data_IF_744112557387
#
_entry.id   IF_744112557387
#
_cell.length_a   1.000
_cell.length_b   1.000
_cell.length_c   1.000
_cell.angle_alpha   90.00
_cell.angle_beta   90.00
_cell.angle_gamma   90.00
#
_symmetry.space_group_name_H-M   'P 1'
#
loop_
_entity.id
_entity.type
_entity.pdbx_description
1 polymer ?
#
# COMPACT_ATOMS: atom_id res chain seq x y z
N UNK A 1 7.05 12.45 16.51
CA UNK A 1 6.44 11.68 16.28
C UNK A 1 6.23 10.35 15.12
N UNK A 2 5.49 9.36 14.95
CA UNK A 2 6.13 8.41 14.21
C UNK A 2 5.98 8.46 12.58
N UNK A 3 6.94 7.68 12.33
CA UNK A 3 7.08 7.76 10.64
C UNK A 3 5.91 6.90 9.87
N UNK A 4 5.27 7.30 8.70
CA UNK A 4 4.28 6.46 7.96
C UNK A 4 4.28 6.59 6.66
N UNK A 5 4.76 5.52 6.45
CA UNK A 5 4.15 4.88 5.13
C UNK A 5 3.05 4.62 4.64
N UNK A 6 2.29 5.30 3.64
CA UNK A 6 1.60 5.42 2.06
C UNK A 6 1.95 4.59 1.17
N UNK A 7 1.27 3.47 0.98
CA UNK A 7 1.35 2.39 -0.20
C UNK A 7 0.33 2.61 -1.20
N UNK A 8 0.41 2.60 -2.12
CA UNK A 8 -0.20 2.11 -3.48
C UNK A 8 0.24 1.34 -4.14
N UNK A 9 0.00 0.06 -3.61
CA UNK A 9 0.57 -1.39 -4.35
C UNK A 9 0.48 -1.52 -5.68
N UNK A 10 1.18 -2.20 -6.64
CA UNK A 10 0.76 -2.78 -7.95
C UNK A 10 -0.03 -3.80 -8.01
N UNK A 11 0.12 -4.50 -9.11
CA UNK A 11 -0.64 -5.93 -9.02
C UNK A 11 0.40 -7.15 -9.64
N UNK A 12 -0.04 -8.47 -9.48
CA UNK A 12 1.15 -9.59 -10.20
C UNK A 12 0.44 -9.39 -11.49
N UNK A 13 1.66 -9.57 -12.82
CA UNK A 13 0.91 -10.05 -13.61
C UNK A 13 0.56 -10.86 -14.05
N UNK A 14 1.22 -11.66 -13.16
CA UNK A 14 1.43 -13.36 -13.80
C UNK A 14 1.42 -14.23 -12.09
N UNK A 15 0.25 -14.89 -11.66
CA UNK A 15 -0.08 -15.21 -10.34
C UNK A 15 1.03 -16.90 -10.44
N UNK A 16 1.60 -17.24 -11.71
CA UNK A 16 2.72 -18.79 -11.77
C UNK A 16 3.92 -18.35 -11.32
N UNK A 17 4.51 -16.87 -11.08
CA UNK A 17 6.24 -16.44 -11.42
C UNK A 17 5.92 -14.76 -10.03
N UNK A 18 4.77 -14.35 -9.55
CA UNK A 18 4.64 -13.41 -9.26
C UNK A 18 4.91 -12.34 -9.40
N UNK A 19 5.12 -12.47 -10.90
CA UNK A 19 5.98 -11.05 -10.98
C UNK A 19 5.12 -9.90 -11.32
N UNK A 20 5.57 -8.89 -10.87
CA UNK A 20 4.78 -7.16 -10.68
C UNK A 20 4.69 -6.49 -11.95
N UNK A 21 3.79 -5.99 -12.23
CA UNK A 21 3.56 -4.94 -13.17
C UNK A 21 4.25 -3.75 -12.70
N UNK A 22 4.87 -3.02 -13.74
CA UNK A 22 5.79 -1.70 -13.37
C UNK A 22 5.80 -1.22 -14.45
N UNK A 23 5.92 0.39 -14.66
CA UNK A 23 5.51 1.06 -15.52
C UNK A 23 7.22 2.23 -15.09
N UNK A 24 7.55 3.36 -16.34
CA UNK A 24 8.17 3.99 -16.16
C UNK A 24 7.34 5.50 -15.38
N UNK A 25 6.46 5.80 -16.38
CA UNK A 25 5.36 6.95 -16.40
C UNK A 25 3.81 6.34 -16.53
N UNK A 26 3.27 6.82 -15.47
CA UNK A 26 1.90 7.09 -16.06
C UNK A 26 1.19 7.79 -16.84
N UNK A 27 0.06 7.18 -17.49
CA UNK A 27 -1.07 7.69 -18.54
C UNK A 27 -1.81 8.95 -17.59
N UNK A 28 -2.59 8.34 -16.68
CA UNK A 28 -2.91 8.42 -15.91
C UNK A 28 -2.61 8.58 -14.04
N UNK A 29 -2.46 9.86 -14.17
CA UNK A 29 -2.12 10.64 -12.55
C UNK A 29 -3.49 9.90 -11.81
N UNK A 30 -3.45 9.04 -11.10
CA UNK A 30 -4.17 9.14 -9.46
C UNK A 30 -3.70 9.81 -8.70
N UNK A 31 -5.06 10.28 -8.15
CA UNK A 31 -5.13 11.51 -7.24
C UNK A 31 -5.04 10.67 -5.42
N UNK A 32 -4.99 9.59 -5.32
CA UNK A 32 -5.43 8.68 -3.71
C UNK A 32 -3.99 8.92 -2.81
N UNK A 33 -2.76 9.05 -3.43
CA UNK A 33 -1.43 9.08 -2.45
C UNK A 33 -1.27 10.70 -2.19
N UNK A 34 -1.73 11.76 -3.08
CA UNK A 34 -2.33 13.33 -2.31
C UNK A 34 -3.19 13.64 -1.72
N UNK A 35 -4.26 12.80 -1.75
CA UNK A 35 -5.22 13.54 -1.22
C UNK A 35 -4.97 13.07 0.07
N UNK A 36 -4.57 11.37 0.41
CA UNK A 36 -4.11 10.94 1.73
C UNK A 36 -2.93 11.85 2.19
N UNK A 37 -2.13 12.23 1.74
CA UNK A 37 -1.00 12.91 2.49
C UNK A 37 -1.79 14.32 2.44
N UNK A 38 -2.85 15.00 1.93
CA UNK A 38 -3.20 16.11 2.51
C UNK A 38 -3.90 16.13 3.71
N UNK A 39 -4.57 14.97 4.45
CA UNK A 39 -5.51 14.76 4.89
C UNK A 39 -4.22 14.29 6.56
N UNK A 40 -3.58 13.44 6.16
CA UNK A 40 -2.79 13.08 7.24
C UNK A 40 -1.96 14.50 8.39
N UNK A 41 -2.37 14.24 9.72
CA UNK A 41 -1.81 15.35 10.40
C UNK A 41 -0.52 15.62 10.31
N UNK A 42 0.07 17.09 10.47
CA UNK A 42 1.18 17.41 10.46
C UNK A 42 2.01 16.51 11.44
N UNK A 43 1.59 16.10 12.19
CA UNK A 43 2.80 15.51 13.15
C UNK A 43 3.58 14.45 12.61
N UNK A 44 3.10 13.97 11.49
CA UNK A 44 3.32 12.58 10.94
C UNK A 44 4.51 12.82 9.83
N UNK A 45 5.17 12.17 9.65
CA UNK A 45 7.02 12.07 9.11
C UNK A 45 6.52 11.62 7.98
N UNK A 46 5.80 11.44 6.81
CA UNK A 46 5.40 10.69 5.79
C UNK A 46 5.96 10.97 4.32
N UNK A 47 6.30 9.01 3.94
CA UNK A 47 6.73 8.33 3.03
C UNK A 47 5.84 8.06 1.77
N UNK A 48 5.76 8.35 0.81
CA UNK A 48 4.39 8.13 -0.19
C UNK A 48 5.23 7.24 -1.03
N UNK A 49 4.33 6.27 -1.48
CA UNK A 49 5.56 4.82 -2.43
C UNK A 49 4.08 4.86 -3.55
N UNK A 50 4.69 4.56 -4.57
CA UNK A 50 3.42 3.92 -5.77
C UNK A 50 4.39 3.08 -5.98
N UNK A 51 3.62 1.65 -6.01
CA UNK A 51 4.46 0.38 -6.25
C UNK A 51 4.80 0.32 -8.16
N UNK A 52 4.18 0.68 -8.38
CA UNK A 52 3.68 0.49 -9.96
C UNK A 52 5.39 1.79 -10.94
N UNK A 53 5.66 2.52 -10.14
CA UNK A 53 6.93 3.66 -10.50
C UNK A 53 8.27 3.26 -9.70
N UNK A 54 8.07 2.72 -8.09
CA UNK A 54 9.33 1.99 -7.23
C UNK A 54 8.69 1.07 -6.71
N UNK A 55 9.54 0.83 -6.29
CA UNK A 55 9.77 -0.57 -5.50
C UNK A 55 9.55 -0.33 -3.87
N UNK A 56 8.66 -1.34 -3.09
CA UNK A 56 8.47 -0.76 -1.37
C UNK A 56 9.48 -1.02 -0.95
N UNK A 57 9.95 -0.76 0.01
CA UNK A 57 11.22 -0.68 0.68
C UNK A 57 10.73 -1.67 2.27
N UNK A 58 11.02 -3.07 1.93
CA UNK A 58 10.10 -3.68 3.25
C UNK A 58 10.78 -3.89 4.35
N UNK A 59 11.80 -3.39 4.68
CA UNK A 59 12.97 -2.94 5.61
C UNK A 59 13.21 -1.82 6.11
N UNK A 60 12.08 -0.91 5.75
CA UNK A 60 12.12 0.36 6.10
C UNK A 60 11.94 0.74 7.73
N UNK A 61 12.33 1.54 8.34
CA UNK A 61 12.03 1.75 9.58
C UNK A 61 10.98 2.80 9.57
N UNK A 62 9.65 2.19 10.02
CA UNK A 62 8.47 3.14 9.74
C UNK A 62 7.66 2.61 11.01
N UNK A 63 6.86 3.46 11.40
CA UNK A 63 6.06 3.02 12.25
C UNK A 63 4.49 2.26 12.46
N UNK A 64 4.04 2.75 11.02
CA UNK A 64 2.74 2.47 10.54
C UNK A 64 2.30 2.82 9.07
N UNK A 65 1.98 1.80 8.74
CA UNK A 65 2.02 1.74 7.33
C UNK A 65 0.59 1.47 6.59
N UNK A 66 0.13 2.59 6.17
CA UNK A 66 -1.25 2.67 5.32
C UNK A 66 -1.27 2.03 3.57
N UNK A 67 -2.15 0.99 3.49
CA UNK A 67 -2.38 0.52 2.45
C UNK A 67 -3.24 0.80 1.69
N UNK A 68 -3.74 1.03 0.40
CA UNK A 68 -5.04 1.23 -0.38
C UNK A 68 -4.99 0.22 -1.24
N UNK A 69 -6.08 -0.42 -1.22
CA UNK A 69 -6.63 -1.43 -2.18
C UNK A 69 -7.40 -1.41 -3.10
N UNK A 70 -7.11 -1.71 -4.64
CA UNK A 70 -8.23 -1.56 -5.46
C UNK A 70 -8.36 -3.43 -5.35
N UNK A 71 -9.32 -4.09 -6.25
CA UNK A 71 -9.57 -5.33 -6.22
C UNK A 71 -8.60 -6.55 -6.99
N UNK A 72 -8.36 -5.39 -7.87
CA UNK A 72 -6.86 -5.78 -9.30
C UNK A 72 -5.40 -6.06 -8.58
N UNK A 73 -5.31 -5.34 -7.32
CA UNK A 73 -4.08 -5.04 -6.68
C UNK A 73 -4.31 -5.48 -4.97
N UNK A 74 -5.37 -6.45 -4.97
CA UNK A 74 -5.77 -7.00 -3.27
C UNK A 74 -4.81 -7.92 -3.04
N UNK A 75 -4.29 -9.15 -3.68
CA UNK A 75 -3.75 -9.70 -3.11
C UNK A 75 -2.00 -9.14 -3.10
N UNK A 76 -1.36 -8.37 -4.07
CA UNK A 76 -0.54 -7.78 -3.49
C UNK A 76 -0.27 -6.75 -2.42
N UNK A 77 -1.86 -6.33 -2.49
CA UNK A 77 -1.52 -5.48 -0.80
C UNK A 77 -1.68 -6.83 0.55
N UNK A 78 -2.45 -7.48 0.49
CA UNK A 78 -2.70 -9.00 1.48
C UNK A 78 -0.70 -8.79 1.28
N UNK A 79 0.10 -9.39 0.59
CA UNK A 79 1.10 -9.90 0.59
C UNK A 79 2.10 -9.14 0.58
N UNK A 80 1.91 -7.80 0.83
CA UNK A 80 2.62 -6.84 1.51
C UNK A 80 2.38 -5.96 2.38
N UNK A 81 1.19 -6.08 2.94
CA UNK A 81 0.57 -5.89 4.56
C UNK A 81 1.06 -7.27 5.53
N UNK A 82 1.30 -8.22 4.66
CA UNK A 82 1.83 -9.62 5.35
C UNK A 82 3.24 -9.28 6.02
N UNK A 83 4.32 -8.65 4.79
CA UNK A 83 5.64 -8.74 5.14
C UNK A 83 5.72 -7.63 6.15
N UNK A 84 5.25 -6.72 6.52
CA UNK A 84 5.19 -5.56 7.09
C UNK A 84 5.01 -5.86 8.54
N UNK A 85 3.61 -6.84 8.30
CA UNK A 85 3.24 -7.82 9.94
C UNK A 85 4.23 -8.17 10.30
N UNK A 86 4.82 -9.24 9.43
CA UNK A 86 5.77 -9.78 10.30
C UNK A 86 7.00 -9.65 11.32
N UNK A 87 6.97 -8.12 11.18
CA UNK A 87 8.32 -7.42 11.51
C UNK A 87 7.75 -6.27 12.72
N UNK A 88 6.81 -6.59 12.81
CA UNK A 88 5.90 -5.83 14.00
C UNK A 88 5.02 -4.38 13.96
N UNK A 89 5.25 -4.53 12.44
CA UNK A 89 4.33 -2.84 11.98
C UNK A 89 2.85 -2.97 11.96
N UNK A 90 2.43 -2.31 12.58
CA UNK A 90 1.11 -1.93 12.64
C UNK A 90 0.23 -1.76 10.66
N UNK A 91 -0.29 -2.38 10.68
CA UNK A 91 -0.69 -1.80 9.14
C UNK A 91 -2.52 -1.61 9.02
N UNK A 92 -2.42 -0.18 8.84
CA UNK A 92 -4.15 -0.32 8.19
C UNK A 92 -4.46 0.04 6.73
N UNK A 93 -5.55 -0.80 6.17
CA UNK A 93 -5.79 -0.60 4.99
C UNK A 93 -7.32 0.35 4.65
N UNK A 94 -7.60 0.69 3.29
CA UNK A 94 -8.70 1.15 2.99
C UNK A 94 -8.17 0.83 1.73
N UNK A 95 -9.43 1.78 0.62
CA UNK A 95 -9.76 2.31 -0.66
C UNK A 95 -10.88 1.61 -1.01
N UNK A 96 -11.16 0.88 -2.30
CA UNK A 96 -12.52 0.12 -3.39
C UNK A 96 -12.27 -0.97 -2.60
N UNK A 97 -11.42 -1.76 -2.75
CA UNK A 97 -11.76 -3.07 -2.13
C UNK A 97 -11.71 -3.56 -0.73
N UNK A 98 -11.30 -2.80 -0.05
CA UNK A 98 -11.79 -2.70 1.77
C UNK A 98 -13.07 -2.32 1.78
N UNK A 99 -13.79 -1.01 1.49
CA UNK A 99 -14.73 -1.05 1.58
C UNK A 99 -16.11 -2.10 1.21
N UNK A 100 -15.78 -2.28 -0.02
CA UNK A 100 -16.56 -3.72 -0.59
C UNK A 100 -16.52 -4.82 0.06
N UNK A 101 -15.31 -5.53 0.52
CA UNK A 101 -14.78 -6.72 1.12
C UNK A 101 -13.93 -6.44 2.41
N UNK A 102 -15.02 -5.55 3.71
CA UNK A 102 -14.48 -5.20 4.24
C UNK A 102 -14.06 -6.44 5.42
N UNK A 103 -14.77 -7.52 5.67
CA UNK A 103 -14.34 -8.77 6.83
C UNK A 103 -13.25 -9.69 5.94
N UNK A 104 -13.13 -10.03 4.78
CA UNK A 104 -11.99 -10.23 4.25
C UNK A 104 -10.52 -9.40 4.33
N UNK A 105 -10.40 -8.13 4.62
CA UNK A 105 -9.45 -7.19 4.02
C UNK A 105 -8.78 -7.38 6.04
N UNK A 106 -9.79 -7.47 7.11
CA UNK A 106 -9.52 -7.26 7.98
C UNK A 106 -8.84 -8.67 8.92
N UNK A 107 -9.08 -9.64 8.00
CA UNK A 107 -8.06 -10.45 8.64
C UNK A 107 -6.43 -10.16 7.63
N UNK A 108 -6.23 -9.25 7.33
CA UNK A 108 -4.69 -9.54 6.51
C UNK A 108 -4.57 -8.00 7.05
N UNK A 109 -4.45 -6.62 8.14
CA UNK A 109 -3.96 -5.83 8.65
C UNK A 109 -4.43 -5.63 9.81
#
# INVERSE_FOLDING_TARGET
MGKLLIVQPTYYRNKSDFSLYKTKSRTLTGLTLPYLAALTPPEWDMELVDEQLTDIDFDASVDLVAITAWTINSFRAYDSARRFRDRGIPVIMGGPHTFFHSDETAEHC
#
